data_IF_072645285712
#
_entry.id   IF_072645285712
#
_cell.length_a   1.000
_cell.length_b   1.000
_cell.length_c   1.000
_cell.angle_alpha   90.00
_cell.angle_beta   90.00
_cell.angle_gamma   90.00
#
_symmetry.space_group_name_H-M   'P 1'
#
loop_
_entity.id
_entity.type
_entity.pdbx_description
1 polymer ?
#
# COMPACT_ATOMS: atom_id res chain seq x y z
N UNK A 1 -10.58 13.61 -25.90
CA UNK A 1 -11.42 12.57 -24.91
C UNK A 1 -10.93 11.10 -25.63
N UNK A 2 -9.98 10.22 -25.04
CA UNK A 2 -9.53 8.91 -25.40
C UNK A 2 -10.54 7.80 -25.02
N UNK A 3 -10.80 6.69 -25.78
CA UNK A 3 -11.47 5.96 -25.91
C UNK A 3 -11.17 5.20 -24.31
N UNK A 4 -9.92 5.09 -23.58
CA UNK A 4 -9.64 5.03 -22.05
C UNK A 4 -10.46 5.95 -21.37
N UNK A 5 -10.88 7.37 -21.91
CA UNK A 5 -11.35 8.01 -20.92
C UNK A 5 -12.87 7.52 -21.31
N UNK A 6 -13.63 7.35 -22.11
CA UNK A 6 -15.11 7.01 -22.30
C UNK A 6 -15.47 5.69 -21.22
N UNK A 7 -14.41 4.59 -21.90
CA UNK A 7 -14.26 3.44 -20.76
C UNK A 7 -14.21 3.50 -19.47
N UNK A 8 -14.00 4.39 -18.44
CA UNK A 8 -13.07 4.61 -17.54
C UNK A 8 -14.11 4.41 -16.68
N UNK A 9 -15.47 5.35 -17.37
CA UNK A 9 -16.22 6.29 -16.44
C UNK A 9 -17.28 4.80 -16.12
N UNK A 10 -17.83 4.23 -17.01
CA UNK A 10 -19.15 3.02 -16.78
C UNK A 10 -18.03 1.72 -15.25
N UNK A 11 -17.21 1.36 -16.20
CA UNK A 11 -15.98 0.69 -15.24
C UNK A 11 -15.52 1.22 -13.98
N UNK A 12 -15.18 2.33 -13.58
CA UNK A 12 -15.16 2.77 -12.48
C UNK A 12 -16.93 2.67 -11.48
N UNK A 13 -17.49 3.24 -12.12
CA UNK A 13 -19.12 2.88 -11.41
C UNK A 13 -19.38 1.76 -10.86
N UNK A 14 -18.72 0.32 -11.94
CA UNK A 14 -19.27 -0.72 -11.73
C UNK A 14 -18.23 -1.37 -10.86
N UNK A 15 -17.06 -0.64 -10.39
CA UNK A 15 -15.58 -0.88 -9.53
C UNK A 15 -16.49 -0.09 -8.01
N UNK A 16 -16.58 0.84 -7.96
CA UNK A 16 -17.26 1.69 -7.24
C UNK A 16 -18.38 0.84 -6.50
N UNK A 17 -19.26 0.26 -6.90
CA UNK A 17 -20.33 -0.56 -6.39
C UNK A 17 -20.14 -1.66 -6.23
N UNK A 18 -18.89 -1.95 -6.68
CA UNK A 18 -18.67 -3.55 -5.55
C UNK A 18 -17.72 -2.85 -4.52
N UNK A 19 -16.92 -2.24 -4.45
CA UNK A 19 -16.13 -1.84 -3.37
C UNK A 19 -17.07 -1.26 -2.12
N UNK A 20 -18.21 -0.32 -2.46
CA UNK A 20 -18.86 0.11 -1.49
C UNK A 20 -19.67 -1.27 -0.71
N UNK A 21 -20.82 -2.18 -1.60
CA UNK A 21 -20.81 -3.43 -1.31
C UNK A 21 -20.51 -3.74 -0.22
N UNK A 22 -18.91 -4.38 -0.41
CA UNK A 22 -17.93 -4.91 0.92
C UNK A 22 -18.08 -3.98 1.59
N UNK A 23 -17.61 -2.79 1.70
CA UNK A 23 -17.58 -1.94 2.64
C UNK A 23 -18.23 -1.51 3.73
N UNK A 24 -19.76 -1.56 2.93
CA UNK A 24 -20.85 -1.46 4.03
C UNK A 24 -21.77 -2.82 4.65
N UNK A 25 -21.03 -3.45 4.38
CA UNK A 25 -21.32 -4.92 5.41
C UNK A 25 -19.78 -5.27 6.23
N UNK A 26 -18.73 -4.47 6.08
CA UNK A 26 -17.07 -4.65 6.38
C UNK A 26 -17.04 -5.76 7.99
N UNK A 27 -18.03 -5.46 8.69
CA UNK A 27 -17.46 -6.46 9.70
C UNK A 27 -18.36 -8.31 9.82
N UNK A 28 -19.02 -8.42 8.70
CA UNK A 28 -19.26 -9.91 7.96
C UNK A 28 -18.32 -9.83 6.99
N UNK A 29 -17.82 -8.92 6.38
CA UNK A 29 -16.73 -9.39 5.51
C UNK A 29 -15.06 -10.10 6.30
N UNK A 30 -15.02 -9.00 7.18
CA UNK A 30 -13.72 -9.67 8.15
C UNK A 30 -14.35 -10.64 8.87
N UNK A 31 -15.64 -11.33 9.00
CA UNK A 31 -15.55 -12.15 9.61
C UNK A 31 -15.26 -13.34 8.61
N UNK A 32 -15.49 -13.25 7.28
CA UNK A 32 -15.12 -14.38 6.49
C UNK A 32 -13.61 -14.09 5.92
N UNK A 33 -13.14 -12.67 5.97
CA UNK A 33 -11.52 -13.00 5.81
C UNK A 33 -11.05 -13.64 7.09
N UNK A 34 -11.55 -13.36 8.15
CA UNK A 34 -10.93 -14.21 9.24
C UNK A 34 -11.04 -15.80 9.24
N UNK A 35 -12.33 -16.71 9.15
CA UNK A 35 -12.49 -17.63 8.66
C UNK A 35 -11.61 -17.97 7.60
N UNK A 36 -11.21 -17.82 6.05
CA UNK A 36 -10.58 -18.11 5.10
C UNK A 36 -8.77 -18.21 5.58
N UNK A 37 -8.57 -16.85 6.40
CA UNK A 37 -7.55 -17.33 7.07
C UNK A 37 -6.55 -18.14 7.77
N UNK A 38 -7.38 -18.27 8.66
CA UNK A 38 -7.18 -19.48 9.91
C UNK A 38 -7.51 -21.23 9.09
N UNK A 39 -8.68 -21.32 8.13
CA UNK A 39 -8.85 -22.04 7.42
C UNK A 39 -7.11 -22.52 6.36
N UNK A 40 -6.67 -21.77 5.65
CA UNK A 40 -5.78 -21.80 4.98
C UNK A 40 -4.61 -21.92 6.04
N UNK A 41 -4.44 -21.76 6.84
CA UNK A 41 -3.55 -21.12 7.65
C UNK A 41 -2.45 -22.42 9.08
N UNK A 42 -3.52 -23.45 9.07
CA UNK A 42 -4.35 -24.22 9.91
C UNK A 42 -3.04 -25.32 10.16
N UNK A 43 -2.13 -25.54 8.61
CA UNK A 43 -1.46 -26.99 8.34
C UNK A 43 -0.03 -26.37 7.83
N UNK A 44 -0.09 -25.11 8.20
CA UNK A 44 1.02 -24.06 8.67
C UNK A 44 1.68 -24.92 9.65
N UNK A 45 3.54 -24.43 9.72
CA UNK A 45 4.22 -24.64 10.93
C UNK A 45 3.52 -23.58 12.23
N UNK A 46 3.64 -22.21 11.44
CA UNK A 46 3.00 -21.28 12.63
C UNK A 46 1.75 -22.03 12.92
N UNK A 47 0.38 -22.30 12.38
CA UNK A 47 -0.62 -22.63 12.61
C UNK A 47 -1.06 -23.64 13.42
N UNK A 48 -0.05 -24.78 13.19
CA UNK A 48 0.17 -25.79 13.97
C UNK A 48 0.67 -25.21 15.54
N UNK A 49 1.64 -24.82 15.88
CA UNK A 49 2.36 -24.18 16.68
C UNK A 49 1.29 -23.71 17.38
N UNK A 50 -0.03 -22.87 16.91
CA UNK A 50 -0.78 -22.42 17.76
C UNK A 50 -2.15 -22.88 17.57
N UNK A 51 -2.09 -24.32 17.44
CA UNK A 51 -3.24 -25.15 16.76
C UNK A 51 -4.74 -24.09 16.61
N UNK A 52 -4.13 -23.97 15.41
CA UNK A 52 -5.09 -23.37 14.60
C UNK A 52 -6.99 -24.36 14.30
N UNK A 53 -5.95 -25.15 14.00
CA UNK A 53 -6.89 -26.41 14.02
C UNK A 53 -8.44 -26.33 15.28
N UNK A 54 -8.18 -25.61 16.22
CA UNK A 54 -9.16 -25.82 17.46
C UNK A 54 -9.80 -24.48 17.50
N UNK A 55 -9.35 -23.50 16.78
CA UNK A 55 -9.97 -22.57 16.30
C UNK A 55 -11.25 -21.94 15.59
N UNK A 56 -13.01 -21.68 16.29
CA UNK A 56 -13.42 -21.31 15.99
C UNK A 56 -14.28 -20.46 16.06
N UNK A 57 -13.61 -19.51 17.18
CA UNK A 57 -13.87 -18.03 17.42
C UNK A 57 -12.95 -17.38 17.38
N UNK A 58 -13.27 -15.85 17.39
CA UNK A 58 -12.25 -14.86 17.29
C UNK A 58 -11.33 -15.05 18.84
N UNK A 59 -12.31 -15.06 19.60
CA UNK A 59 -11.87 -15.37 21.73
C UNK A 59 -10.77 -16.42 21.31
N UNK A 60 -10.98 -17.72 20.58
CA UNK A 60 -10.42 -18.75 20.28
C UNK A 60 -9.12 -18.30 20.18
N UNK A 61 -8.93 -17.35 18.85
CA UNK A 61 -8.03 -16.87 18.12
C UNK A 61 -7.18 -16.00 18.85
N UNK A 62 -7.25 -15.26 19.78
CA UNK A 62 -6.88 -14.70 20.86
C UNK A 62 -6.10 -15.00 21.91
N UNK A 63 -6.62 -15.67 22.23
CA UNK A 63 -5.88 -17.00 23.32
C UNK A 63 -4.68 -17.95 22.76
N UNK A 64 -4.62 -18.17 21.54
CA UNK A 64 -3.64 -18.72 20.74
C UNK A 64 -2.93 -17.75 20.39
N UNK A 65 -3.15 -16.53 19.60
CA UNK A 65 -2.20 -15.96 18.91
C UNK A 65 -1.91 -14.42 19.70
N UNK A 66 -0.49 -14.46 20.60
CA UNK A 66 -0.62 -13.48 20.61
C UNK A 66 -0.26 -11.94 19.42
N UNK A 67 -0.23 -10.78 20.49
CA UNK A 67 0.28 -9.49 19.71
C UNK A 67 1.83 -9.92 19.56
N UNK A 68 2.24 -9.46 18.38
CA UNK A 68 3.83 -9.83 18.35
C UNK A 68 4.18 -8.58 17.49
N UNK A 69 5.54 -8.16 17.52
CA UNK A 69 6.49 -7.46 16.69
C UNK A 69 7.19 -8.09 15.63
N UNK A 70 8.17 -7.05 14.40
CA UNK A 70 8.42 -8.28 13.80
C UNK A 70 9.89 -9.55 14.60
N UNK A 71 10.65 -9.03 15.74
CA UNK A 71 11.41 -9.70 16.26
C UNK A 71 10.63 -11.27 16.83
N UNK A 72 9.55 -11.06 17.11
CA UNK A 72 8.51 -12.18 17.71
C UNK A 72 8.41 -13.04 16.75
N UNK A 73 8.05 -12.71 15.73
CA UNK A 73 7.68 -13.38 14.22
C UNK A 73 9.52 -13.92 13.66
N UNK A 74 10.46 -12.96 13.56
CA UNK A 74 11.47 -13.17 12.71
C UNK A 74 11.80 -14.57 12.87
N UNK A 75 11.84 -15.50 13.81
CA UNK A 75 12.41 -16.90 13.47
C UNK A 75 11.44 -18.17 12.43
N UNK A 76 9.77 -17.56 12.07
CA UNK A 76 9.63 -17.93 11.34
C UNK A 76 9.86 -17.41 9.82
N UNK A 77 9.92 -16.17 10.07
CA UNK A 77 10.39 -15.59 9.05
C UNK A 77 11.58 -15.97 8.01
N UNK A 78 12.71 -15.91 8.99
CA UNK A 78 14.04 -16.50 8.58
C UNK A 78 14.15 -17.95 8.15
N UNK A 79 12.98 -19.17 8.39
CA UNK A 79 13.03 -20.61 7.73
C UNK A 79 12.21 -20.03 6.00
N UNK A 80 11.03 -19.36 6.06
CA UNK A 80 10.51 -18.95 5.19
C UNK A 80 11.87 -17.74 3.98
N UNK A 81 12.87 -17.38 4.26
CA UNK A 81 14.32 -16.87 3.86
C UNK A 81 14.89 -17.84 3.51
N UNK A 82 15.09 -18.86 4.85
CA UNK A 82 15.55 -20.00 3.80
C UNK A 82 15.19 -21.47 2.86
N UNK A 83 13.97 -20.40 2.21
CA UNK A 83 13.47 -20.78 1.52
C UNK A 83 12.30 -22.26 1.20
N UNK A 84 11.66 -22.55 3.14
CA UNK A 84 11.52 -23.65 3.61
C UNK A 84 9.44 -23.20 3.53
N UNK A 85 9.08 -24.44 3.12
CA UNK A 85 7.31 -23.80 2.65
C UNK A 85 6.50 -24.01 3.64
N UNK A 86 5.54 -23.66 3.98
CA UNK A 86 4.17 -23.77 4.61
C UNK A 86 4.80 -23.12 6.12
N UNK A 87 5.43 -22.31 6.10
CA UNK A 87 5.94 -21.57 7.58
C UNK A 87 4.66 -20.47 8.09
N UNK A 88 4.67 -19.60 7.56
CA UNK A 88 3.86 -18.30 8.09
C UNK A 88 2.78 -18.64 7.46
N UNK A 89 2.25 -19.19 6.00
CA UNK A 89 1.58 -18.92 4.99
C UNK A 89 1.94 -20.64 4.43
N UNK A 90 1.08 -20.99 3.74
CA UNK A 90 0.54 -21.58 2.42
C UNK A 90 2.14 -21.62 1.61
N UNK A 91 2.47 -22.50 1.01
CA UNK A 91 3.83 -22.41 -0.12
C UNK A 91 4.53 -21.71 0.34
N UNK A 92 5.48 -21.32 -0.46
CA UNK A 92 6.58 -20.14 -0.18
C UNK A 92 6.13 -19.05 -0.31
N UNK A 93 6.77 -17.66 -0.07
CA UNK A 93 6.70 -16.80 -0.66
C UNK A 93 6.87 -15.98 -1.78
N UNK A 94 6.82 -15.33 -2.71
CA UNK A 94 6.45 -14.55 -3.94
C UNK A 94 8.12 -14.03 -4.18
N UNK A 95 7.91 -13.49 -3.08
CA UNK A 95 8.76 -12.15 -2.79
C UNK A 95 9.33 -11.72 -1.39
N UNK A 96 10.08 -11.14 -0.80
CA UNK A 96 10.61 -10.68 0.38
C UNK A 96 10.61 -9.11 0.45
N UNK A 97 9.66 -8.18 0.98
CA UNK A 97 9.73 -6.78 0.83
C UNK A 97 10.87 -6.86 1.69
N UNK A 98 12.27 -6.01 1.32
CA UNK A 98 12.95 -5.84 2.56
C UNK A 98 12.86 -4.05 2.71
N UNK A 99 12.27 -4.18 4.27
CA UNK A 99 12.11 -2.65 5.04
C UNK A 99 13.37 -2.40 5.46
N UNK A 100 13.77 -1.10 5.79
CA UNK A 100 15.30 -0.32 6.58
C UNK A 100 14.45 -0.59 8.06
N UNK A 101 14.72 -1.59 8.90
CA UNK A 101 14.32 -1.88 10.61
C UNK A 101 15.28 -1.02 11.48
N UNK A 102 14.89 -0.60 11.96
CA UNK A 102 15.95 0.60 13.09
C UNK A 102 16.86 -0.06 14.30
N UNK A 103 16.80 -1.16 14.55
CA UNK A 103 17.44 -2.09 15.48
C UNK A 103 17.61 -3.25 15.65
N UNK A 104 17.67 -3.84 14.52
CA UNK A 104 17.60 -5.39 13.93
C UNK A 104 18.43 -5.88 12.72
N UNK A 105 18.43 -5.11 12.12
CA UNK A 105 19.22 -5.23 10.66
C UNK A 105 17.80 -5.21 9.79
N UNK A 106 17.71 -5.48 8.86
CA UNK A 106 16.57 -5.60 7.40
C UNK A 106 15.30 -6.27 7.71
N UNK A 107 13.96 -6.08 7.85
CA UNK A 107 13.08 -6.91 8.40
C UNK A 107 12.41 -6.96 6.63
N UNK A 108 12.36 -8.82 6.67
CA UNK A 108 11.93 -9.17 5.32
C UNK A 108 10.56 -9.73 5.58
N UNK A 109 9.62 -8.93 5.00
CA UNK A 109 7.85 -9.23 4.94
C UNK A 109 7.65 -9.93 4.02
N UNK A 110 7.38 -11.33 3.74
CA UNK A 110 6.38 -11.94 2.92
C UNK A 110 6.08 -11.17 2.24
N UNK A 111 5.65 -11.71 0.52
CA UNK A 111 4.75 -11.50 -0.52
C UNK A 111 4.33 -12.74 -1.14
N UNK A 112 3.18 -12.99 -0.73
CA UNK A 112 2.57 -14.11 -1.62
C UNK A 112 1.74 -14.54 -2.71
N UNK A 113 1.78 -15.25 -3.18
CA UNK A 113 0.46 -15.24 -4.54
C UNK A 113 -1.11 -14.41 -4.43
N UNK A 114 -1.25 -14.84 -3.15
CA UNK A 114 -2.76 -14.02 -2.80
C UNK A 114 -2.53 -12.38 -2.50
N UNK A 115 -1.38 -11.88 -1.53
CA UNK A 115 -0.97 -11.11 -1.10
C UNK A 115 -0.67 -10.00 -2.48
N UNK A 116 0.03 -10.23 -3.00
CA UNK A 116 0.43 -9.21 -4.01
C UNK A 116 -0.45 -8.81 -5.18
N UNK A 117 -1.44 -9.22 -5.40
CA UNK A 117 -3.00 -8.78 -6.49
C UNK A 117 -3.45 -7.55 -5.89
N UNK A 118 -3.38 -7.98 -4.36
CA UNK A 118 -4.54 -7.16 -3.80
C UNK A 118 -3.96 -5.96 -3.58
N UNK A 119 -2.33 -5.29 -3.90
CA UNK A 119 -1.78 -4.28 -3.36
C UNK A 119 -1.87 -3.40 -4.87
N UNK A 120 -2.08 -4.43 -6.08
CA UNK A 120 -2.29 -3.86 -7.48
C UNK A 120 -3.14 -3.45 -7.32
N UNK A 121 -4.36 -3.90 -7.08
CA UNK A 121 -5.98 -4.16 -6.87
C UNK A 121 -6.46 -3.06 -6.15
N UNK A 122 -5.36 -2.60 -5.30
CA UNK A 122 -5.82 -1.38 -4.24
C UNK A 122 -5.50 -0.45 -4.90
N UNK A 123 -4.27 0.21 -5.44
CA UNK A 123 -3.91 1.51 -6.15
C UNK A 123 -4.53 1.56 -7.31
N UNK A 124 -5.25 0.32 -8.04
CA UNK A 124 -5.86 0.28 -9.58
C UNK A 124 -7.46 1.14 -9.18
N UNK A 125 -8.38 0.82 -7.95
CA UNK A 125 -9.31 0.61 -7.11
C UNK A 125 -9.01 2.37 -6.23
N UNK A 126 -8.07 2.97 -6.29
CA UNK A 126 -7.85 4.50 -5.69
C UNK A 126 -8.81 5.39 -7.15
N UNK A 127 -7.81 5.02 -8.07
CA UNK A 127 -7.80 5.61 -9.39
C UNK A 127 -9.28 6.00 -9.85
N UNK A 128 -9.67 4.61 -9.97
CA UNK A 128 -11.23 4.38 -10.36
C UNK A 128 -12.31 4.54 -8.81
N UNK A 129 -12.52 4.54 -7.91
CA UNK A 129 -13.08 5.56 -7.32
C UNK A 129 -13.15 7.46 -7.26
N UNK A 130 -11.98 7.36 -7.23
CA UNK A 130 -11.61 9.14 -7.66
C UNK A 130 -12.54 9.18 -9.50
N UNK A 131 -12.59 8.57 -9.89
CA UNK A 131 -13.41 8.73 -11.53
C UNK A 131 -14.97 8.80 -11.39
N UNK A 132 -15.10 7.47 -10.59
CA UNK A 132 -16.56 7.39 -9.94
C UNK A 132 -17.28 8.49 -9.13
N UNK A 133 -16.27 8.97 -8.41
CA UNK A 133 -16.68 10.07 -7.67
C UNK A 133 -16.90 11.50 -8.34
N UNK A 134 -15.60 11.93 -9.09
CA UNK A 134 -15.41 13.42 -9.60
C UNK A 134 -15.95 13.35 -11.48
N UNK A 135 -16.25 12.09 -11.75
CA UNK A 135 -15.79 12.04 -13.29
C UNK A 135 -14.89 12.70 -14.07
N UNK A 136 -13.71 12.84 -13.25
CA UNK A 136 -12.51 14.11 -13.76
C UNK A 136 -12.06 12.66 -14.40
N UNK A 137 -11.30 12.35 -15.67
CA UNK A 137 -11.10 11.35 -16.33
C UNK A 137 -9.87 11.80 -17.09
N UNK A 138 -9.04 12.77 -17.08
CA UNK A 138 -8.41 13.98 -18.07
C UNK A 138 -7.23 13.19 -18.06
N UNK A 139 -6.63 12.87 -16.70
CA UNK A 139 -5.02 12.30 -16.10
C UNK A 139 -4.96 11.10 -16.79
N UNK A 140 -5.79 10.48 -17.77
CA UNK A 140 -5.69 8.85 -17.68
C UNK A 140 -5.24 8.92 -19.39
N UNK A 141 -5.22 10.55 -19.61
CA UNK A 141 -4.90 10.29 -21.79
C UNK A 141 -3.19 10.86 -21.54
N UNK A 142 -2.55 11.41 -20.71
CA UNK A 142 -1.47 12.25 -20.45
C UNK A 142 -0.63 10.97 -20.16
N UNK A 143 0.90 11.45 -20.17
CA UNK A 143 1.93 10.55 -19.09
C UNK A 143 1.62 10.51 -17.45
N UNK A 144 2.10 9.68 -16.72
CA UNK A 144 1.73 9.29 -15.38
C UNK A 144 3.13 9.13 -15.22
N UNK A 145 3.73 9.66 -14.03
CA UNK A 145 4.93 9.19 -13.26
C UNK A 145 4.98 8.76 -11.80
N UNK A 146 5.37 7.54 -11.00
CA UNK A 146 5.62 6.82 -9.95
C UNK A 146 6.88 6.83 -9.84
N UNK A 147 7.26 7.90 -9.03
CA UNK A 147 8.48 8.01 -7.96
C UNK A 147 8.79 6.94 -7.08
N UNK A 148 9.16 5.81 -7.66
CA UNK A 148 9.78 5.11 -6.82
C UNK A 148 10.83 4.19 -6.47
N UNK A 149 11.34 3.10 -5.39
CA UNK A 149 12.44 2.50 -5.04
C UNK A 149 12.82 1.71 -6.61
N UNK A 150 14.12 1.60 -6.47
CA UNK A 150 14.95 0.52 -7.55
C UNK A 150 14.14 -0.57 -8.42
N UNK A 151 13.68 -1.10 -9.23
CA UNK A 151 12.96 -2.23 -9.78
C UNK A 151 13.57 -3.73 -9.36
N UNK A 152 15.15 -3.26 -9.30
CA UNK A 152 16.14 -4.30 -9.38
C UNK A 152 15.84 -5.75 -7.90
N UNK A 153 15.86 -6.99 -8.17
CA UNK A 153 15.42 -8.42 -7.54
C UNK A 153 16.75 -8.81 -6.92
N UNK A 154 16.93 -9.00 -6.04
CA UNK A 154 17.45 -9.95 -5.87
C UNK A 154 16.85 -11.16 -5.25
N UNK A 155 17.76 -12.45 -5.38
CA UNK A 155 17.49 -13.53 -5.47
C UNK A 155 17.93 -14.48 -3.87
N UNK A 156 17.80 -14.94 -3.22
CA UNK A 156 17.63 -15.74 -2.49
C UNK A 156 17.14 -16.85 -1.51
N UNK A 157 17.74 -18.15 -1.96
CA UNK A 157 17.01 -19.77 -1.88
C UNK A 157 15.92 -19.68 -2.80
N UNK A 158 15.87 -18.96 -4.10
CA UNK A 158 14.67 -19.39 -4.93
C UNK A 158 13.72 -18.26 -4.89
N UNK A 159 13.77 -17.28 -3.43
CA UNK A 159 12.89 -16.16 -3.37
C UNK A 159 13.23 -14.80 -3.76
N UNK A 160 12.16 -14.00 -4.44
CA UNK A 160 13.17 -12.57 -5.09
C UNK A 160 12.96 -11.74 -3.85
N UNK A 161 13.90 -10.71 -4.08
CA UNK A 161 13.72 -9.53 -2.52
C UNK A 161 13.97 -8.06 -3.14
N UNK A 162 13.35 -7.69 -2.79
CA UNK A 162 13.43 -5.97 -3.42
C UNK A 162 12.46 -5.26 -2.07
N UNK A 163 12.44 -3.63 -2.61
CA UNK A 163 11.61 -2.88 -1.66
C UNK A 163 10.08 -3.18 -2.48
N UNK A 164 9.11 -3.22 -2.13
CA UNK A 164 7.65 -2.98 -2.13
C UNK A 164 7.56 -2.30 -3.46
N UNK A 165 7.75 -1.24 -3.47
CA UNK A 165 7.77 -0.09 -4.56
C UNK A 165 8.39 -0.63 -6.04
N UNK A 166 9.44 -1.37 -5.86
CA UNK A 166 10.21 -1.89 -7.07
C UNK A 166 9.62 -3.16 -7.51
N UNK A 167 9.05 -4.25 -6.34
CA UNK A 167 8.55 -5.41 -6.80
C UNK A 167 7.27 -5.07 -7.46
N UNK A 168 5.94 -4.05 -6.97
CA UNK A 168 4.78 -3.60 -7.31
C UNK A 168 5.16 -3.37 -8.78
N UNK A 169 6.66 -2.52 -9.48
CA UNK A 169 6.76 -2.30 -10.97
C UNK A 169 6.48 -3.29 -11.92
N UNK A 170 6.93 -4.69 -11.45
CA UNK A 170 6.88 -5.97 -12.20
C UNK A 170 5.24 -6.36 -12.63
N UNK A 171 4.16 -6.00 -11.70
CA UNK A 171 2.76 -6.01 -12.19
C UNK A 171 2.04 -5.11 -13.01
N UNK A 172 2.44 -3.92 -13.46
CA UNK A 172 2.29 -3.12 -14.25
C UNK A 172 2.11 -3.68 -15.77
N UNK A 173 1.16 -3.86 -16.42
CA UNK A 173 0.16 -4.23 -17.39
C UNK A 173 1.19 -3.42 -18.29
N UNK A 174 2.04 -4.67 -19.79
CA UNK A 174 2.53 -3.55 -20.92
C UNK A 174 1.98 -2.54 -21.36
N UNK A 175 0.54 -2.82 -21.68
CA UNK A 175 -0.22 -1.85 -22.10
C UNK A 175 -0.13 -0.06 -21.22
N UNK A 176 0.04 -0.25 -20.01
CA UNK A 176 0.10 0.95 -19.44
C UNK A 176 1.48 1.46 -19.33
N UNK A 177 2.53 0.65 -19.24
CA UNK A 177 4.12 0.73 -19.56
C UNK A 177 3.61 2.37 -20.24
N UNK A 178 3.58 2.08 -21.47
CA UNK A 178 4.19 2.98 -22.37
C UNK A 178 3.51 4.83 -22.03
N UNK A 179 2.46 4.55 -20.98
CA UNK A 179 2.60 5.96 -20.30
C UNK A 179 3.18 6.03 -18.89
N UNK A 180 3.88 5.38 -18.81
CA UNK A 180 4.57 5.09 -17.19
C UNK A 180 5.90 5.93 -17.44
N UNK A 181 6.46 7.06 -16.42
CA UNK A 181 8.03 7.25 -16.49
C UNK A 181 7.96 7.15 -14.57
N UNK A 182 9.62 7.22 -15.05
CA UNK A 182 10.55 7.12 -15.41
C UNK A 182 10.75 5.50 -16.21
N UNK A 183 11.45 5.54 -17.05
CA UNK A 183 11.88 4.89 -17.69
C UNK A 183 12.81 3.58 -16.59
N UNK A 184 12.53 2.15 -17.25
CA UNK A 184 13.16 1.06 -16.32
C UNK A 184 14.87 1.49 -15.88
N UNK A 185 15.31 2.09 -17.06
CA UNK A 185 16.86 2.66 -16.54
C UNK A 185 16.68 3.37 -15.60
N UNK A 186 16.47 4.31 -15.99
CA UNK A 186 16.24 5.27 -14.71
C UNK A 186 15.70 4.89 -13.64
N UNK A 187 14.95 4.04 -12.92
CA UNK A 187 14.55 3.43 -12.20
C UNK A 187 15.40 3.00 -11.13
N UNK A 188 16.23 2.28 -12.25
CA UNK A 188 17.96 1.49 -11.60
C UNK A 188 18.69 2.31 -11.20
N UNK A 189 18.98 3.75 -11.48
CA UNK A 189 19.65 4.29 -10.65
C UNK A 189 19.57 4.55 -8.77
N UNK A 190 20.64 4.26 -8.25
CA UNK A 190 20.76 4.25 -6.98
C UNK A 190 20.89 5.64 -6.04
N UNK A 191 22.11 6.11 -6.51
CA UNK A 191 21.91 7.59 -6.18
C UNK A 191 20.99 8.56 -6.60
N UNK A 192 20.13 8.78 -5.03
CA UNK A 192 18.94 9.40 -5.07
C UNK A 192 19.28 10.61 -6.27
N UNK A 193 19.95 11.81 -6.17
CA UNK A 193 20.31 12.92 -7.33
C UNK A 193 20.41 12.70 -7.77
N UNK A 194 21.34 11.74 -8.41
CA UNK A 194 21.57 11.47 -10.27
C UNK A 194 20.32 10.89 -10.30
N UNK A 195 19.26 10.36 -9.92
CA UNK A 195 18.02 9.52 -10.44
C UNK A 195 17.39 10.63 -10.34
N UNK A 196 16.70 11.73 -9.49
CA UNK A 196 16.03 12.67 -9.87
C UNK A 196 16.40 13.47 -11.00
N UNK A 197 17.61 14.04 -11.28
CA UNK A 197 17.86 14.85 -12.65
C UNK A 197 17.51 14.04 -13.33
N UNK A 198 17.71 12.88 -13.83
CA UNK A 198 17.36 11.80 -15.19
C UNK A 198 16.02 11.92 -15.07
N UNK A 199 15.23 11.55 -14.03
CA UNK A 199 14.29 11.67 -14.08
C UNK A 199 13.20 13.22 -14.59
N UNK A 200 13.99 14.31 -14.24
CA UNK A 200 13.75 15.87 -14.78
C UNK A 200 14.16 15.51 -16.03
N UNK A 201 15.18 14.74 -16.70
CA UNK A 201 15.62 14.99 -18.25
C UNK A 201 14.37 14.40 -18.89
N UNK A 202 14.20 13.05 -18.22
CA UNK A 202 12.88 12.34 -19.09
C UNK A 202 11.47 13.14 -19.37
N UNK A 203 11.18 13.95 -18.11
CA UNK A 203 9.77 13.93 -18.03
C UNK A 203 9.63 15.81 -18.35
N UNK A 204 10.65 16.54 -18.42
CA UNK A 204 10.62 18.17 -18.44
C UNK A 204 9.70 18.61 -19.87
N UNK A 205 9.70 17.83 -20.96
CA UNK A 205 8.57 18.05 -22.32
C UNK A 205 7.83 17.22 -22.16
N UNK A 206 7.72 16.67 -21.25
CA UNK A 206 5.64 15.31 -21.32
C UNK A 206 4.77 16.05 -20.72
N UNK A 207 3.86 15.78 -21.34
CA UNK A 207 2.59 16.13 -20.59
C UNK A 207 2.20 15.00 -19.33
N UNK A 208 2.89 15.58 -18.57
CA UNK A 208 2.38 15.32 -17.32
C UNK A 208 0.83 15.46 -16.31
N UNK A 209 0.14 14.45 -16.50
CA UNK A 209 -0.98 14.23 -15.78
C UNK A 209 -1.33 13.48 -14.50
N UNK A 210 -0.34 12.66 -13.70
CA UNK A 210 -0.42 12.46 -12.86
C UNK A 210 0.50 11.80 -12.35
N UNK A 211 0.62 12.77 -11.21
CA UNK A 211 2.34 12.99 -10.16
C UNK A 211 1.85 11.71 -9.05
N UNK A 212 2.41 10.78 -9.17
CA UNK A 212 2.80 9.67 -7.38
C UNK A 212 4.05 9.75 -7.14
N UNK A 213 3.83 9.57 -5.95
CA UNK A 213 5.24 9.35 -4.73
C UNK A 213 4.98 9.52 -3.52
N UNK A 214 6.12 9.48 -2.65
CA UNK A 214 6.57 10.23 -1.38
C UNK A 214 6.05 11.51 -1.39
N UNK A 215 5.41 11.93 -0.32
CA UNK A 215 5.59 13.83 -0.73
C UNK A 215 7.10 13.99 -0.76
N UNK A 216 7.76 13.35 0.27
CA UNK A 216 9.28 14.35 0.01
C UNK A 216 9.90 14.04 -0.90
N UNK A 217 10.02 13.12 -1.72
CA UNK A 217 10.35 12.93 -3.12
C UNK A 217 9.99 13.70 -4.00
N UNK A 218 8.75 13.92 -4.27
CA UNK A 218 8.15 14.33 -5.09
C UNK A 218 8.48 16.05 -5.02
N UNK A 219 8.35 16.79 -3.92
CA UNK A 219 9.11 17.88 -3.56
C UNK A 219 10.30 18.03 -4.20
N UNK A 220 11.20 17.44 -3.82
CA UNK A 220 12.57 16.81 -4.78
C UNK A 220 12.74 17.34 -6.11
N UNK A 221 11.80 16.38 -6.58
CA UNK A 221 11.58 16.28 -8.25
C UNK A 221 10.99 18.04 -8.36
N UNK A 222 9.61 18.41 -7.87
CA UNK A 222 9.53 20.02 -8.50
C UNK A 222 10.04 21.36 -8.42
N UNK A 223 11.10 20.81 -7.06
CA UNK A 223 12.71 22.14 -6.63
C UNK A 223 13.85 22.03 -8.05
N UNK A 224 13.34 21.05 -8.47
CA UNK A 224 14.13 20.43 -9.89
C UNK A 224 13.80 21.11 -10.94
N UNK A 225 12.43 20.47 -11.34
CA UNK A 225 11.92 21.48 -12.38
C UNK A 225 11.72 22.26 -12.55
N UNK A 226 11.89 23.08 -11.07
CA UNK A 226 11.68 24.69 -10.89
C UNK A 226 13.28 25.18 -11.21
N UNK A 227 13.98 24.79 -10.80
CA UNK A 227 15.74 25.27 -10.82
C UNK A 227 16.12 25.39 -12.31
N UNK A 228 15.60 24.22 -12.86
CA UNK A 228 15.75 23.92 -14.35
C UNK A 228 15.19 25.07 -15.48
N UNK A 229 13.33 25.36 -14.97
CA UNK A 229 13.08 25.84 -16.30
C UNK A 229 12.34 27.75 -15.11
N UNK A 230 13.22 27.76 -14.54
CA UNK A 230 12.39 29.10 -13.73
C UNK A 230 10.72 29.13 -13.46
N UNK A 231 10.24 27.89 -13.71
CA UNK A 231 8.53 28.19 -14.35
C UNK A 231 8.00 27.32 -12.98
N UNK A 232 7.03 27.49 -12.68
CA UNK A 232 6.26 26.65 -11.48
C UNK A 232 5.80 25.39 -12.07
N UNK A 233 5.60 24.42 -10.99
CA UNK A 233 5.14 23.03 -11.80
C UNK A 233 3.98 22.58 -12.93
N UNK A 234 2.93 23.57 -12.07
CA UNK A 234 1.30 23.83 -12.84
C UNK A 234 1.83 24.42 -14.08
N UNK A 235 3.10 25.03 -14.71
CA UNK A 235 3.27 25.99 -16.10
C UNK A 235 3.86 25.40 -16.90
N UNK A 236 5.09 24.46 -16.34
CA UNK A 236 5.52 23.25 -17.33
C UNK A 236 4.68 22.30 -17.43
N UNK A 237 3.45 21.84 -16.45
CA UNK A 237 2.52 20.80 -17.15
C UNK A 237 0.94 21.26 -16.36
N UNK A 238 0.83 21.55 -17.70
CA UNK A 238 -0.60 22.38 -17.76
C UNK A 238 -1.64 21.29 -17.36
N UNK A 239 -1.51 19.98 -17.60
CA UNK A 239 -2.35 19.29 -17.47
C UNK A 239 -2.14 18.36 -16.61
N UNK A 240 -1.22 18.72 -15.40
CA UNK A 240 -1.09 17.69 -14.12
C UNK A 240 -2.65 17.83 -13.29
N UNK A 241 -3.31 17.09 -12.59
CA UNK A 241 -4.39 17.96 -12.19
C UNK A 241 -4.77 16.55 -10.97
N UNK A 242 -3.74 15.65 -10.78
CA UNK A 242 -4.42 14.35 -9.93
C UNK A 242 -2.90 13.96 -8.93
N UNK A 243 -2.45 14.23 -7.86
CA UNK A 243 -1.75 13.99 -7.23
C UNK A 243 -2.00 12.53 -6.37
N UNK A 244 -1.11 11.38 -6.44
CA UNK A 244 -1.48 10.74 -5.62
C UNK A 244 -0.29 10.13 -4.61
N UNK A 245 -0.26 10.34 -3.54
CA UNK A 245 0.39 10.25 -2.51
C UNK A 245 0.67 9.02 -1.97
N UNK A 246 1.66 8.42 -0.36
CA UNK A 246 1.54 7.55 0.46
C UNK A 246 2.67 7.47 1.33
N UNK A 247 2.81 7.05 2.40
CA UNK A 247 4.14 6.53 3.01
C UNK A 247 4.57 7.65 4.43
N UNK A 248 4.21 8.98 4.46
CA UNK A 248 4.14 10.28 4.92
C UNK A 248 2.59 10.60 5.21
N UNK A 249 2.72 11.55 6.17
CA UNK A 249 1.21 12.93 6.98
C UNK A 249 1.60 13.94 5.10
N UNK A 250 1.07 14.05 4.58
CA UNK A 250 1.06 15.02 3.58
C UNK A 250 0.26 17.17 3.93
N UNK A 251 -0.58 16.64 5.10
CA UNK A 251 -0.69 18.03 5.70
C UNK A 251 0.48 18.97 5.78
N UNK A 252 1.63 18.70 6.23
CA UNK A 252 2.89 19.47 6.49
C UNK A 252 3.23 19.88 5.39
N UNK A 253 2.78 19.37 4.22
CA UNK A 253 3.47 19.60 3.00
C UNK A 253 2.83 20.36 1.91
N UNK A 254 1.31 20.64 2.14
CA UNK A 254 0.24 21.00 1.37
C UNK A 254 0.52 22.25 1.23
N UNK A 255 0.62 23.21 1.79
CA UNK A 255 0.94 24.05 0.91
C UNK A 255 2.24 25.08 0.16
N UNK A 256 3.38 24.14 0.85
CA UNK A 256 4.72 24.16 -0.24
C UNK A 256 4.19 23.62 -1.52
N UNK A 257 3.21 22.01 -1.48
CA UNK A 257 2.49 21.73 -2.95
C UNK A 257 2.50 22.88 -3.62
N UNK A 258 1.17 23.25 -2.78
CA UNK A 258 0.43 24.87 -3.64
C UNK A 258 1.51 26.03 -3.97
N UNK A 259 2.15 25.82 -3.33
CA UNK A 259 3.31 27.17 -3.95
C UNK A 259 4.08 26.37 -4.84
N UNK A 260 4.41 25.28 -5.15
CA UNK A 260 5.25 24.98 -6.08
C UNK A 260 4.79 24.61 -6.92
N UNK A 261 3.18 24.20 -7.24
CA UNK A 261 2.32 23.75 -8.47
C UNK A 261 2.09 24.97 -8.74
N UNK A 262 1.31 26.11 -8.05
CA UNK A 262 1.25 27.37 -8.43
C UNK A 262 -0.67 27.48 -8.46
N UNK A 263 -0.75 25.99 -8.34
CA UNK A 263 -2.36 26.00 -8.17
C UNK A 263 -2.88 24.52 -7.02
N UNK A 264 -4.01 24.70 -6.65
CA UNK A 264 -4.46 23.27 -5.80
C UNK A 264 -4.77 22.62 -7.11
N UNK A 265 -4.49 21.46 -6.41
CA UNK A 265 -4.54 19.79 -7.64
C UNK A 265 -5.33 18.56 -6.65
N UNK A 266 -6.26 18.04 -7.38
CA UNK A 266 -7.10 17.14 -6.40
C UNK A 266 -6.20 15.91 -6.07
N UNK A 267 -5.95 15.55 -4.86
CA UNK A 267 -5.04 14.48 -4.06
C UNK A 267 -5.66 13.24 -3.79
N UNK A 268 -5.02 12.03 -3.99
CA UNK A 268 -5.68 11.01 -3.48
C UNK A 268 -4.50 10.43 -2.65
N UNK A 269 -4.77 10.11 -1.28
CA UNK A 269 -4.20 9.67 -0.53
C UNK A 269 -3.89 7.96 -0.11
N UNK A 270 -2.94 7.32 -0.12
CA UNK A 270 -2.76 5.72 0.00
C UNK A 270 -2.16 5.11 1.21
N UNK A 271 -2.88 4.33 2.10
CA UNK A 271 -1.77 3.59 3.19
C UNK A 271 -1.48 2.55 2.54
N UNK A 272 0.05 2.03 1.71
CA UNK A 272 0.64 0.53 1.61
C UNK A 272 1.20 0.85 2.61
N UNK A 273 1.64 -0.65 2.85
CA UNK A 273 3.11 -1.06 3.49
C UNK A 273 3.03 -2.55 3.36
N UNK A 274 4.70 -3.09 3.43
CA UNK A 274 5.00 -3.82 2.70
C UNK A 274 4.07 -5.60 3.30
N UNK A 275 3.65 -5.05 4.32
CA UNK A 275 2.59 -6.24 5.07
C UNK A 275 1.10 -6.55 4.41
N UNK A 276 0.70 -5.27 3.42
CA UNK A 276 -0.69 -5.27 2.95
C UNK A 276 -0.79 -3.77 2.44
N UNK A 277 -2.02 -3.60 1.74
CA UNK A 277 -2.52 -1.94 1.28
C UNK A 277 -3.75 -2.19 1.99
N UNK A 278 -3.60 -1.11 3.21
CA UNK A 278 -4.33 -0.92 4.21
C UNK A 278 -5.46 -0.45 4.04
N UNK A 279 -5.72 1.12 3.29
CA UNK A 279 -6.50 1.86 2.60
C UNK A 279 -6.01 2.88 1.63
N UNK A 280 -7.08 3.59 1.27
CA UNK A 280 -6.96 4.57 0.44
C UNK A 280 -8.40 5.66 0.98
N UNK A 281 -7.83 7.03 0.70
CA UNK A 281 -8.81 7.84 0.47
C UNK A 281 -9.89 7.95 -0.96
N UNK A 282 -11.35 7.51 -0.82
CA UNK A 282 -12.33 7.10 -1.76
C UNK A 282 -13.17 8.45 -1.92
N UNK A 283 -12.78 9.04 -0.96
CA UNK A 283 -13.59 10.75 -1.39
C UNK A 283 -12.68 11.98 -1.43
N UNK A 284 -12.85 12.98 -2.36
CA UNK A 284 -12.72 14.30 -2.56
C UNK A 284 -12.79 15.31 -1.10
N UNK A 285 -14.24 14.92 -0.37
CA UNK A 285 -15.04 15.68 0.02
C UNK A 285 -14.85 15.41 1.89
N UNK A 286 -15.02 14.07 1.94
CA UNK A 286 -14.57 13.66 3.03
C UNK A 286 -13.65 13.74 4.13
N UNK A 287 -12.59 13.89 4.99
CA UNK A 287 -11.46 13.76 5.09
C UNK A 287 -11.50 11.77 5.67
N UNK A 288 -9.97 11.77 5.66
CA UNK A 288 -9.20 10.19 6.06
C UNK A 288 -8.94 8.99 5.03
N UNK A 289 -9.36 8.11 5.05
CA UNK A 289 -9.45 6.65 4.33
C UNK A 289 -10.02 5.82 4.88
N UNK A 290 -10.57 5.38 3.58
CA UNK A 290 -11.35 3.42 3.81
C UNK A 290 -10.72 2.40 4.08
N UNK A 291 -10.90 2.29 4.88
CA UNK A 291 -10.32 0.49 5.38
C UNK A 291 -10.62 -0.74 4.33
N UNK A 292 -9.72 -1.17 3.54
CA UNK A 292 -9.86 -1.96 2.74
C UNK A 292 -9.90 -3.68 3.43
N UNK A 293 -11.29 -3.75 4.08
CA UNK A 293 -11.82 -4.89 3.94
C UNK A 293 -12.04 -6.12 3.70
N UNK A 294 -11.64 -6.29 2.17
CA UNK A 294 -11.93 -7.15 1.62
C UNK A 294 -10.46 -7.76 1.12
N UNK A 295 -9.43 -7.25 1.47
CA UNK A 295 -7.84 -7.51 1.02
C UNK A 295 -6.90 -8.19 1.39
N UNK A 296 -7.49 -9.44 2.13
CA UNK A 296 -6.86 -10.67 2.21
C UNK A 296 -6.04 -10.18 3.91
N UNK A 297 -6.69 -9.16 4.78
CA UNK A 297 -6.15 -8.72 5.99
C UNK A 297 -7.53 -8.93 6.99
N UNK A 298 -7.22 -9.66 7.88
CA UNK A 298 -8.48 -9.16 9.04
C UNK A 298 -7.45 -8.50 10.33
N UNK A 299 -8.56 -7.45 10.68
CA UNK A 299 -7.61 -6.53 11.56
C UNK A 299 -7.98 -5.96 12.62
N UNK A 300 -6.94 -6.26 13.71
CA UNK A 300 -7.55 -6.20 15.41
C UNK A 300 -7.16 -4.70 15.71
N UNK A 301 -7.76 -3.99 16.35
CA UNK A 301 -7.11 -3.15 17.19
C UNK A 301 -7.01 -2.63 18.66
N UNK A 302 -6.11 -2.10 19.10
CA UNK A 302 -6.05 -1.87 21.15
C UNK A 302 -5.95 -0.70 20.80
N UNK A 303 -6.71 0.05 21.34
CA UNK A 303 -6.73 1.52 22.25
C UNK A 303 -5.42 2.18 22.19
N UNK A 304 -4.54 2.75 21.73
CA UNK A 304 -3.25 3.15 21.85
C UNK A 304 -2.95 3.50 23.70
N UNK A 305 -4.10 4.07 24.23
CA UNK A 305 -4.09 4.03 25.81
C UNK A 305 -3.53 2.95 26.41
N UNK A 306 -3.97 1.93 26.14
CA UNK A 306 -3.88 0.49 26.97
C UNK A 306 -2.82 -0.55 26.16
N UNK A 307 -2.02 0.27 25.38
CA UNK A 307 -1.24 -0.75 24.03
C UNK A 307 0.31 -1.38 25.25
N UNK A 308 0.58 -0.56 25.91
CA UNK A 308 1.48 -0.75 27.12
C UNK A 308 1.39 -1.67 28.26
N UNK A 309 0.11 -2.22 28.67
CA UNK A 309 -0.86 -2.45 29.76
C UNK A 309 -0.27 -4.19 29.03
N UNK A 310 -0.20 -4.99 30.74
CA UNK A 310 0.31 -6.39 30.33
C UNK A 310 -1.37 -6.93 30.13
N UNK A 311 -2.67 -6.66 29.62
CA UNK A 311 -3.41 -6.92 29.41
C UNK A 311 -4.70 -6.04 28.66
N UNK A 312 -3.41 -5.70 27.39
CA UNK A 312 -4.83 -4.42 26.60
C UNK A 312 -5.63 -5.33 26.22
N UNK A 313 -6.96 -4.36 25.76
CA UNK A 313 -8.30 -4.52 25.27
C UNK A 313 -7.73 -4.56 23.70
N UNK A 314 -8.10 -5.88 23.52
CA UNK A 314 -8.04 -5.90 21.87
C UNK A 314 -9.30 -6.49 21.55
N UNK A 315 -9.92 -5.83 20.25
CA UNK A 315 -11.10 -5.79 19.71
C UNK A 315 -10.73 -5.94 18.11
N UNK A 316 -12.07 -6.92 17.41
CA UNK A 316 -11.87 -6.49 16.07
C UNK A 316 -12.74 -4.96 15.35
N UNK A 317 -12.85 -5.38 14.16
CA UNK A 317 -13.60 -4.66 13.35
C UNK A 317 -15.09 -3.98 14.04
N UNK A 318 -15.63 -4.99 14.58
CA UNK A 318 -17.52 -4.80 15.08
C UNK A 318 -17.10 -3.78 16.25
N UNK A 319 -16.09 -3.30 17.24
CA UNK A 319 -15.77 -3.09 18.53
C UNK A 319 -15.60 -1.79 18.29
N UNK A 320 -15.01 -1.49 17.36
CA UNK A 320 -13.84 -0.16 16.89
C UNK A 320 -14.91 1.34 17.45
N UNK A 321 -14.72 2.07 17.57
CA UNK A 321 -15.44 3.73 18.12
C UNK A 321 -14.74 5.20 17.34
N UNK A 322 -15.26 5.84 17.02
CA UNK A 322 -15.05 6.62 16.33
C UNK A 322 -14.08 7.71 17.42
N UNK A 323 -13.10 8.46 17.00
CA UNK A 323 -12.43 9.60 17.70
C UNK A 323 -11.55 8.53 19.20
N UNK A 324 -11.20 7.33 19.26
CA UNK A 324 -10.63 6.63 19.97
C UNK A 324 -9.47 6.40 18.83
N UNK A 325 -8.35 6.34 19.48
CA UNK A 325 -6.78 6.14 18.64
C UNK A 325 -6.79 4.55 19.21
N UNK A 326 -6.63 3.99 18.12
CA UNK A 326 -6.16 2.37 18.17
C UNK A 326 -4.56 2.15 17.55
N UNK A 327 -3.64 1.11 17.87
CA UNK A 327 -2.67 0.73 17.39
C UNK A 327 -3.52 -0.52 16.47
N UNK A 328 -3.17 -0.26 15.27
CA UNK A 328 -3.61 -1.51 14.09
C UNK A 328 -2.19 -2.91 14.69
N UNK A 329 -3.69 -4.00 14.66
CA UNK A 329 -2.82 -5.03 14.37
C UNK A 329 -3.05 -6.32 13.35
N UNK A 330 -2.06 -6.98 12.81
CA UNK A 330 -2.41 -7.05 10.86
C UNK A 330 -2.63 -8.60 11.27
N UNK A 331 -3.87 -9.41 10.58
CA UNK A 331 -3.25 -10.51 10.52
C UNK A 331 -3.76 -11.09 8.41
N UNK A 332 -2.45 -11.32 7.88
CA UNK A 332 -2.84 -11.35 6.31
C UNK A 332 -2.55 -12.90 5.89
N UNK A 333 -3.05 -12.68 4.62
CA UNK A 333 -2.51 -13.65 3.16
C UNK A 333 -1.26 -13.80 2.93
N UNK A 334 -0.13 -13.21 3.73
CA UNK A 334 1.15 -13.08 3.66
C UNK A 334 1.77 -13.91 4.84
N UNK A 335 0.88 -14.18 5.85
CA UNK A 335 1.57 -15.19 6.92
C UNK A 335 1.69 -14.33 8.20
N UNK A 336 1.38 -12.77 8.14
CA UNK A 336 1.57 -12.06 9.44
C UNK A 336 0.60 -12.41 10.56
N UNK A 337 0.85 -12.61 12.00
CA UNK A 337 -0.27 -13.33 12.43
C UNK A 337 -0.11 -12.38 14.19
N UNK A 338 -1.50 -11.26 14.68
CA UNK A 338 -1.10 -11.22 15.49
C UNK A 338 0.17 -10.19 15.36
N UNK A 339 0.08 -9.27 13.99
CA UNK A 339 1.49 -8.59 13.76
C UNK A 339 0.95 -7.10 14.26
N UNK A 340 1.82 -6.21 15.19
CA UNK A 340 1.98 -4.87 14.89
C UNK A 340 3.11 -4.11 14.09
N UNK A 341 1.73 -3.59 13.15
CA UNK A 341 2.79 -2.62 12.33
C UNK A 341 3.22 -1.55 12.92
N UNK A 342 2.97 -0.98 14.38
CA UNK A 342 3.57 0.22 14.56
C UNK A 342 2.81 1.79 14.21
N UNK A 343 1.73 1.70 13.59
CA UNK A 343 0.91 2.53 13.55
C UNK A 343 0.19 2.47 14.12
N UNK A 344 -0.61 3.75 14.51
CA UNK A 344 -2.17 4.63 15.01
C UNK A 344 -3.17 4.83 14.10
N UNK A 345 -4.45 4.58 14.21
CA UNK A 345 -5.19 5.03 13.37
C UNK A 345 -6.85 5.57 14.35
N UNK A 346 -7.46 6.49 14.12
CA UNK A 346 -8.19 7.20 14.87
C UNK A 346 -9.82 7.27 13.95
#
# INVERSE_FOLDING_TARGET
>A
MSIKSILAKPFAKQIATKFYKKSNNAVKVQQEVFKNLITNAKETVFGKDHNFNSIKSYEDFKKQVPVRDYEALKPYVEKAVAGESNILWKGKPLYFAKTSGTTSGAKYIPLTKESMPTHISAARNSLLLYIAETKKTSFVDGKMIFLQGSPELNEKNGIKIGRLSGISAHYVPQYLIKNRLPSWGTNCIEDWEAKVEAIVDETINEDMTLISGIPSWVQMYFEKLIERTGKKVGEIFPNFNLFVYGGVNFEPYRNKFEDLIGRKVDTIELYPASEGFIAFQDSQNEKGMMLLVDNGMFYEFIPSEEFFDENPTRISLAHVKAGVNYVLILNTNAGLWGYNIGDTIE
#
